data_IF_677248815111
#
_entry.id   IF_677248815111
#
_cell.length_a   1.000
_cell.length_b   1.000
_cell.length_c   1.000
_cell.angle_alpha   90.00
_cell.angle_beta   90.00
_cell.angle_gamma   90.00
#
_symmetry.space_group_name_H-M   'P 1'
#
loop_
_entity.id
_entity.type
_entity.pdbx_description
1 polymer ?
#
# COMPACT_ATOMS: atom_id res chain seq x y z
N UNK A 1 -26.26 -2.98 0.51
CA UNK A 1 -27.98 -3.50 0.98
C UNK A 1 -27.78 -4.78 1.68
N UNK A 2 -27.23 -6.26 0.96
CA UNK A 2 -27.80 -7.24 1.64
C UNK A 2 -27.42 -7.38 3.23
N UNK A 3 -26.44 -6.68 3.32
CA UNK A 3 -25.66 -6.99 4.71
C UNK A 3 -26.59 -6.37 5.38
N UNK A 4 -27.30 -5.23 5.40
CA UNK A 4 -27.97 -4.68 6.11
C UNK A 4 -29.56 -4.75 6.29
N UNK A 5 -29.77 -5.45 5.05
CA UNK A 5 -30.98 -6.32 5.36
C UNK A 5 -31.42 -7.83 5.81
N UNK A 6 -30.36 -8.39 5.84
CA UNK A 6 -29.70 -10.19 5.82
C UNK A 6 -29.07 -10.11 6.57
N UNK A 7 -28.09 -9.20 7.21
CA UNK A 7 -26.93 -10.18 8.53
C UNK A 7 -26.85 -8.93 9.41
N UNK A 8 -27.73 -9.24 9.88
CA UNK A 8 -27.98 -7.86 11.52
C UNK A 8 -26.41 -8.72 12.30
N UNK A 9 -26.13 -8.19 13.39
CA UNK A 9 -25.12 -8.15 13.93
C UNK A 9 -25.60 -7.76 15.16
N UNK A 10 -26.63 -8.35 16.37
CA UNK A 10 -26.85 -7.55 17.62
C UNK A 10 -26.02 -8.10 18.44
N UNK A 11 -24.93 -8.79 18.97
CA UNK A 11 -24.13 -8.81 19.47
C UNK A 11 -23.16 -7.73 19.49
N UNK A 12 -22.45 -7.76 18.21
CA UNK A 12 -21.53 -6.55 18.12
C UNK A 12 -22.54 -5.06 18.27
N UNK A 13 -23.42 -4.88 17.91
CA UNK A 13 -24.22 -3.58 17.80
C UNK A 13 -24.42 -3.48 19.57
N UNK A 14 -24.96 -4.53 20.45
CA UNK A 14 -24.77 -3.79 21.80
C UNK A 14 -23.53 -3.31 22.68
N UNK A 15 -22.41 -3.20 21.38
CA UNK A 15 -21.32 -2.88 22.22
C UNK A 15 -20.53 -2.20 21.56
N UNK A 16 -21.37 -1.34 20.42
CA UNK A 16 -21.15 -0.36 19.92
C UNK A 16 -21.94 1.20 20.32
N UNK A 17 -21.64 2.07 20.62
CA UNK A 17 -22.14 3.09 21.18
C UNK A 17 -23.20 3.76 19.87
N UNK A 18 -23.67 4.21 20.34
CA UNK A 18 -25.20 4.70 19.72
C UNK A 18 -26.13 3.84 18.94
N UNK A 19 -26.19 2.45 19.32
CA UNK A 19 -26.61 1.29 18.25
C UNK A 19 -27.72 0.93 19.28
N UNK A 20 -27.76 0.90 21.07
CA UNK A 20 -28.86 0.75 22.01
C UNK A 20 -29.70 1.78 21.57
N UNK A 21 -29.02 3.10 21.83
CA UNK A 21 -29.88 4.44 21.98
C UNK A 21 -30.71 4.62 21.12
N UNK A 22 -30.44 4.27 20.31
CA UNK A 22 -31.14 4.64 18.36
C UNK A 22 -31.95 3.17 18.03
N UNK A 23 -32.09 1.75 18.75
CA UNK A 23 -32.52 0.40 18.38
C UNK A 23 -32.74 0.26 16.97
N UNK A 24 -31.42 0.16 16.11
CA UNK A 24 -30.75 0.69 15.61
C UNK A 24 -29.22 -0.44 15.57
N UNK A 25 -29.24 -1.41 14.34
CA UNK A 25 -27.98 -2.23 14.29
C UNK A 25 -27.08 -1.98 13.79
N UNK A 26 -26.09 -1.71 14.08
CA UNK A 26 -24.74 -1.18 13.24
C UNK A 26 -24.53 -1.86 11.72
N UNK A 27 -25.03 -2.25 11.38
CA UNK A 27 -25.62 -2.43 9.94
C UNK A 27 -26.30 -1.50 9.21
N UNK A 28 -27.08 -1.36 10.04
CA UNK A 28 -28.65 -0.19 9.77
C UNK A 28 -27.79 0.97 10.02
N UNK A 29 -27.12 1.42 10.47
CA UNK A 29 -26.41 3.11 10.82
C UNK A 29 -26.76 3.54 11.88
N UNK A 30 -27.05 2.12 13.26
CA UNK A 30 -27.09 2.60 14.44
C UNK A 30 -25.80 3.43 15.63
N UNK A 31 -24.47 3.03 14.59
CA UNK A 31 -23.36 3.82 15.65
C UNK A 31 -23.14 4.91 15.60
N UNK A 32 -22.75 5.65 16.60
CA UNK A 32 -22.81 7.04 16.69
C UNK A 32 -21.34 7.65 15.36
N UNK A 33 -20.09 6.85 15.37
CA UNK A 33 -19.31 6.47 14.22
C UNK A 33 -19.62 5.72 13.20
N UNK A 34 -20.24 6.22 12.37
CA UNK A 34 -20.95 5.27 11.23
C UNK A 34 -20.38 5.08 9.62
N UNK A 35 -19.34 5.11 9.26
CA UNK A 35 -18.51 5.45 8.00
C UNK A 35 -18.40 4.32 7.37
N UNK A 36 -17.92 4.05 6.33
CA UNK A 36 -17.67 2.61 5.18
C UNK A 36 -16.02 2.71 4.77
N UNK A 37 -15.19 1.94 5.58
CA UNK A 37 -13.95 2.30 4.86
C UNK A 37 -14.21 1.43 3.59
N UNK A 38 -12.86 2.07 2.74
CA UNK A 38 -12.87 2.04 0.98
C UNK A 38 -11.49 1.85 1.15
N UNK A 39 -10.53 0.48 0.63
CA UNK A 39 -9.37 0.64 0.41
C UNK A 39 -8.19 0.81 -0.89
N UNK A 40 -7.51 1.95 -1.05
CA UNK A 40 -6.86 2.47 -2.31
C UNK A 40 -5.92 1.04 -2.65
N UNK A 41 -5.42 0.32 -3.86
CA UNK A 41 -4.64 -0.71 -3.59
C UNK A 41 -3.78 0.34 -4.99
N UNK A 42 -2.31 -0.03 -4.85
CA UNK A 42 -1.99 0.18 -5.87
C UNK A 42 -1.45 2.14 -5.94
N UNK A 43 -1.37 3.09 -4.93
CA UNK A 43 -1.00 4.42 -4.68
C UNK A 43 0.52 4.57 -5.23
N UNK A 44 1.42 3.34 -4.92
CA UNK A 44 2.94 3.71 -5.49
C UNK A 44 3.14 3.65 -7.08
N UNK A 45 2.09 1.99 -7.27
CA UNK A 45 2.45 2.05 -8.89
C UNK A 45 1.67 3.35 -9.67
N UNK A 46 0.66 3.77 -9.14
CA UNK A 46 0.20 4.74 -10.46
C UNK A 46 1.11 5.87 -10.23
N UNK A 47 1.29 6.14 -8.83
CA UNK A 47 2.76 7.23 -8.74
C UNK A 47 3.89 7.44 -9.22
N UNK A 48 4.22 6.27 -9.61
CA UNK A 48 5.42 5.67 -10.13
C UNK A 48 5.51 5.80 -11.78
N UNK A 49 3.81 5.46 -12.45
CA UNK A 49 3.34 5.23 -13.84
C UNK A 49 3.58 7.10 -14.03
N UNK A 50 2.93 7.76 -13.07
CA UNK A 50 2.44 9.59 -13.70
C UNK A 50 4.11 9.95 -13.70
N UNK A 51 5.04 9.51 -12.33
CA UNK A 51 6.15 10.01 -12.66
C UNK A 51 6.94 9.60 -13.91
N UNK A 52 6.90 8.29 -14.14
CA UNK A 52 7.88 7.97 -14.93
C UNK A 52 7.22 8.53 -16.53
N UNK A 53 5.84 8.69 -16.56
CA UNK A 53 5.77 9.26 -17.78
C UNK A 53 6.10 10.56 -18.26
N UNK A 54 5.85 11.64 -16.56
CA UNK A 54 6.39 13.25 -16.49
C UNK A 54 7.97 12.97 -16.66
N UNK A 55 8.65 12.19 -16.35
CA UNK A 55 10.27 12.24 -16.65
C UNK A 55 10.79 12.13 -18.11
N UNK A 56 10.18 10.15 -18.56
CA UNK A 56 10.67 9.91 -19.73
C UNK A 56 9.82 10.71 -21.10
N UNK A 57 8.87 11.40 -21.12
CA UNK A 57 7.97 12.04 -22.09
C UNK A 57 8.19 13.20 -22.12
N UNK A 58 7.53 14.00 -20.80
CA UNK A 58 7.52 15.33 -20.76
C UNK A 58 8.89 16.07 -20.28
N UNK A 59 9.41 15.88 -19.37
CA UNK A 59 10.39 15.77 -19.40
C UNK A 59 12.08 15.61 -20.09
N UNK A 60 12.35 14.77 -20.56
CA UNK A 60 13.50 14.29 -20.71
C UNK A 60 13.04 13.91 -22.43
N UNK A 61 11.38 13.81 -22.63
CA UNK A 61 11.20 14.01 -24.43
C UNK A 61 12.14 12.60 -24.85
N UNK A 62 12.52 11.88 -24.19
CA UNK A 62 12.98 10.34 -24.85
C UNK A 62 12.53 9.37 -25.52
N UNK A 63 10.97 9.39 -24.97
CA UNK A 63 9.80 8.83 -26.01
C UNK A 63 8.78 9.81 -26.06
N UNK A 64 7.92 9.53 -26.76
CA UNK A 64 6.25 9.91 -27.12
C UNK A 64 5.18 9.34 -26.20
N UNK A 65 4.50 9.76 -25.89
CA UNK A 65 3.35 8.85 -25.41
C UNK A 65 2.83 7.92 -25.80
N UNK A 66 2.77 7.93 -27.26
CA UNK A 66 2.38 6.82 -28.03
C UNK A 66 2.90 5.71 -28.28
N UNK A 67 4.18 6.04 -28.08
CA UNK A 67 5.26 4.85 -27.62
C UNK A 67 5.45 4.07 -26.88
N UNK A 68 5.19 4.89 -25.31
CA UNK A 68 4.68 4.23 -24.03
C UNK A 68 3.81 3.53 -23.88
N UNK A 69 2.56 4.30 -24.95
CA UNK A 69 1.65 3.54 -24.73
C UNK A 69 1.23 1.85 -25.60
N UNK A 70 1.86 2.03 -26.56
CA UNK A 70 2.37 0.71 -27.26
C UNK A 70 3.20 -0.11 -26.91
N UNK A 71 4.22 0.33 -26.26
CA UNK A 71 5.12 -0.62 -25.02
C UNK A 71 4.17 -1.15 -24.15
N UNK A 72 3.08 -0.48 -23.11
CA UNK A 72 2.82 -0.90 -22.46
C UNK A 72 1.82 -1.92 -22.59
N UNK A 73 1.20 -2.04 -23.51
CA UNK A 73 -0.40 -2.68 -24.31
C UNK A 73 0.54 -4.23 -24.52
N UNK A 74 1.89 -4.05 -25.43
CA UNK A 74 2.52 -5.34 -25.61
C UNK A 74 3.76 -5.72 -24.28
N UNK A 75 2.88 -5.58 -23.39
CA UNK A 75 3.74 -6.09 -21.73
C UNK A 75 5.13 -5.81 -22.61
N UNK A 76 5.88 -4.37 -22.72
CA UNK A 76 6.99 -4.35 -23.12
C UNK A 76 7.75 -5.27 -23.89
N UNK A 77 6.61 -6.38 -24.87
CA UNK A 77 7.75 -6.99 -25.33
C UNK A 77 8.25 -6.68 -26.87
N UNK A 78 9.59 -6.66 -27.22
CA UNK A 78 10.24 -5.92 -28.46
C UNK A 78 10.47 -4.19 -28.05
N UNK A 79 10.17 -3.79 -27.22
CA UNK A 79 10.32 -2.80 -25.95
C UNK A 79 11.17 -2.41 -24.94
N UNK A 80 12.20 -3.39 -24.84
CA UNK A 80 12.73 -3.70 -23.52
C UNK A 80 13.54 -2.75 -23.41
N UNK A 81 13.80 -1.54 -23.90
CA UNK A 81 14.84 -0.13 -24.10
C UNK A 81 13.81 1.01 -23.38
N UNK A 82 12.86 1.12 -23.61
CA UNK A 82 11.40 1.48 -22.82
C UNK A 82 11.18 1.58 -21.64
N UNK A 83 10.80 -0.03 -21.57
CA UNK A 83 10.12 -0.52 -20.07
C UNK A 83 11.80 -0.24 -18.93
N UNK A 84 13.43 -0.32 -19.58
CA UNK A 84 14.55 0.23 -18.46
C UNK A 84 14.36 1.67 -18.53
N UNK A 85 13.65 2.48 -19.25
CA UNK A 85 14.21 4.29 -19.13
C UNK A 85 12.68 4.51 -17.92
N UNK A 86 11.65 3.47 -18.29
CA UNK A 86 10.64 3.62 -17.57
C UNK A 86 11.34 3.04 -16.06
N UNK A 87 11.64 2.49 -15.75
CA UNK A 87 12.21 1.40 -14.57
C UNK A 87 13.05 2.86 -13.88
N UNK A 88 13.68 3.06 -14.46
CA UNK A 88 15.24 4.36 -14.15
C UNK A 88 14.12 5.33 -13.81
N UNK A 89 13.35 5.94 -14.08
CA UNK A 89 12.88 7.23 -13.54
C UNK A 89 12.46 7.08 -12.08
N UNK A 90 12.14 8.21 -11.34
CA UNK A 90 12.02 8.80 -10.37
C UNK A 90 10.88 7.74 -9.86
N UNK A 91 10.80 6.94 -8.20
CA UNK A 91 9.71 6.41 -7.87
C UNK A 91 9.87 6.68 -6.24
N UNK A 92 8.71 6.48 -6.06
CA UNK A 92 8.03 6.66 -4.63
C UNK A 92 8.74 5.67 -3.73
N UNK A 93 8.55 6.28 -2.25
CA UNK A 93 10.07 5.38 -1.38
C UNK A 93 11.30 5.91 -1.43
N UNK A 94 11.40 7.00 -2.07
CA UNK A 94 13.11 7.34 -1.91
C UNK A 94 13.42 8.35 -2.02
N UNK A 95 12.48 9.17 -1.07
CA UNK A 95 12.25 10.99 -0.84
C UNK A 95 13.00 11.85 -1.70
N UNK A 96 12.17 11.26 -2.43
CA UNK A 96 11.86 12.29 -4.20
C UNK A 96 10.68 13.05 -4.11
N UNK A 97 11.09 14.38 -4.15
CA UNK A 97 9.58 14.97 -4.25
C UNK A 97 8.72 15.01 -5.36
N UNK A 98 9.14 14.90 -6.37
CA UNK A 98 8.27 14.52 -7.76
C UNK A 98 7.32 13.05 -7.76
N UNK A 99 7.74 12.11 -7.04
CA UNK A 99 6.79 10.90 -7.21
C UNK A 99 6.36 10.49 -6.12
N UNK A 100 6.90 11.51 -4.83
CA UNK A 100 6.10 11.66 -3.75
C UNK A 100 4.89 12.76 -3.16
N UNK A 101 5.17 13.76 -4.66
CA UNK A 101 3.91 14.53 -4.61
C UNK A 101 2.48 14.18 -5.81
N UNK A 102 2.95 12.87 -6.73
CA UNK A 102 1.87 12.22 -7.37
C UNK A 102 1.76 11.33 -6.06
N UNK A 103 2.08 10.83 -5.43
CA UNK A 103 1.14 9.78 -4.58
C UNK A 103 0.68 10.70 -3.62
N UNK A 104 0.57 11.53 -3.13
CA UNK A 104 -0.28 12.60 -2.18
C UNK A 104 -1.36 13.18 -3.49
N UNK A 105 -1.43 13.35 -4.46
CA UNK A 105 -2.02 13.46 -5.45
C UNK A 105 -2.87 12.79 -5.83
N UNK A 106 -2.32 11.24 -5.59
CA UNK A 106 -3.33 9.98 -6.03
C UNK A 106 -4.43 9.91 -4.52
N UNK A 107 -3.69 10.05 -3.44
CA UNK A 107 -4.36 10.08 -2.52
C UNK A 107 -5.57 11.10 -2.02
N UNK A 108 -5.06 12.20 -2.44
CA UNK A 108 -6.28 13.20 -2.62
C UNK A 108 -7.50 13.06 -3.82
N UNK A 109 -7.29 12.26 -4.25
CA UNK A 109 -8.14 12.52 -5.70
C UNK A 109 -9.21 10.99 -5.23
N UNK A 110 -8.35 10.57 -4.93
CA UNK A 110 -9.31 8.83 -4.06
C UNK A 110 -10.50 9.82 -2.82
N UNK A 111 -9.54 10.55 -1.64
CA UNK A 111 -10.32 10.82 -1.09
C UNK A 111 -11.39 12.14 -1.29
N UNK A 112 -11.39 12.45 -2.61
CA UNK A 112 -12.30 13.34 -2.94
C UNK A 112 -13.11 12.75 -3.59
N UNK A 113 -12.79 11.50 -4.48
CA UNK A 113 -14.31 11.07 -4.90
C UNK A 113 -14.99 10.29 -4.10
N UNK A 114 -14.36 9.73 -2.86
CA UNK A 114 -15.41 9.24 -2.06
C UNK A 114 -15.98 9.88 -1.10
N UNK A 115 -15.70 11.37 -0.96
CA UNK A 115 -16.34 12.30 -0.07
C UNK A 115 -17.47 12.78 -0.56
N UNK A 116 -17.71 12.19 -2.15
CA UNK A 116 -19.34 12.64 -2.93
C UNK A 116 -19.99 11.65 -2.56
N UNK A 117 -19.62 10.55 -2.42
CA UNK A 117 -20.94 9.78 -1.89
C UNK A 117 -21.26 9.65 -0.35
N UNK A 118 -22.48 8.99 -0.61
CA UNK A 118 -22.98 8.37 0.67
C UNK A 118 -23.25 6.75 0.97
N UNK A 119 -22.78 5.93 2.23
CA UNK A 119 -22.79 4.66 2.16
C UNK A 119 -24.70 4.28 2.42
N UNK A 120 -24.69 3.24 2.11
CA UNK A 120 -26.59 2.78 2.21
C UNK A 120 -27.13 2.37 3.95
N UNK A 121 -25.71 2.94 4.63
CA UNK A 121 -26.45 2.86 6.11
C UNK A 121 -26.32 4.63 6.43
N UNK A 122 -26.04 5.38 5.63
CA UNK A 122 -26.27 6.97 5.67
C UNK A 122 -25.32 7.91 6.23
N UNK A 123 -23.98 6.76 6.41
CA UNK A 123 -22.54 7.72 6.85
C UNK A 123 -21.79 7.46 5.32
N UNK A 124 -20.32 8.37 6.23
CA UNK A 124 -19.24 8.45 4.67
C UNK A 124 -19.04 7.48 4.44
N UNK A 125 -18.23 7.30 2.76
CA UNK A 125 -16.98 6.66 2.36
C UNK A 125 -15.58 7.56 3.49
N UNK A 126 -14.85 6.79 3.62
CA UNK A 126 -13.54 6.62 4.11
C UNK A 126 -12.41 5.95 3.94
N UNK A 127 -11.22 6.92 3.19
CA UNK A 127 -10.01 6.05 2.51
C UNK A 127 -9.40 5.50 3.38
N UNK A 128 -8.49 4.36 3.16
CA UNK A 128 -7.65 3.55 4.08
C UNK A 128 -6.96 3.03 2.83
N UNK A 129 -5.25 2.50 3.00
CA UNK A 129 -4.42 1.94 2.35
C UNK A 129 -3.91 1.30 2.95
N UNK A 130 -4.67 0.04 3.15
CA UNK A 130 -4.18 -1.48 3.86
C UNK A 130 -4.83 -2.19 2.85
N UNK A 131 -3.69 -3.47 1.96
CA UNK A 131 -4.25 -3.96 0.99
C UNK A 131 -4.49 -5.67 1.10
N UNK A 132 -4.43 -5.66 2.76
CA UNK A 132 -3.92 -7.47 2.98
C UNK A 132 -3.50 -7.94 2.08
N UNK A 133 -3.90 -8.95 0.86
CA UNK A 133 -3.58 -9.69 -0.11
C UNK A 133 -3.57 -9.02 -1.08
N UNK A 134 -4.87 -8.19 -1.20
CA UNK A 134 -5.32 -7.98 -2.69
C UNK A 134 -4.68 -7.01 -3.51
N UNK A 135 -3.55 -6.86 -3.30
CA UNK A 135 -2.01 -6.37 -4.16
C UNK A 135 -1.73 -7.37 -5.23
N UNK A 136 -1.56 -8.52 -4.30
CA UNK A 136 -1.42 -9.60 -5.40
C UNK A 136 -2.65 -10.03 -6.55
N UNK A 137 -3.42 -10.13 -5.63
CA UNK A 137 -5.06 -10.40 -6.47
C UNK A 137 -5.32 -9.13 -7.23
N UNK A 138 -5.29 -8.12 -7.12
CA UNK A 138 -5.30 -7.16 -8.47
C UNK A 138 -4.43 -7.17 -8.76
N UNK A 139 -3.01 -7.28 -8.80
CA UNK A 139 -1.99 -7.54 -9.48
C UNK A 139 -1.73 -8.25 -10.51
N UNK A 140 -2.50 -9.33 -10.28
CA UNK A 140 -2.46 -10.67 -11.44
C UNK A 140 -3.64 -10.48 -12.56
N UNK A 141 -4.02 -9.75 -12.08
CA UNK A 141 -5.60 -9.07 -13.06
C UNK A 141 -5.60 -8.20 -14.27
N UNK A 142 -4.11 -7.33 -13.71
CA UNK A 142 -4.02 -5.99 -14.25
C UNK A 142 -2.71 -5.81 -15.33
N UNK A 143 -2.57 -5.22 -16.23
CA UNK A 143 -2.57 -5.21 -17.43
C UNK A 143 -0.81 -4.19 -17.08
N UNK A 144 0.23 -4.41 -17.91
CA UNK A 144 1.04 -3.50 -18.19
C UNK A 144 1.08 -2.55 -17.41
N UNK A 145 2.07 -1.40 -16.67
CA UNK A 145 2.11 0.03 -16.36
C UNK A 145 2.69 0.86 -17.00
N UNK A 146 2.77 1.89 -16.87
CA UNK A 146 3.45 2.94 -16.87
C UNK A 146 4.84 2.79 -16.23
N UNK A 147 5.13 2.66 -14.86
CA UNK A 147 5.69 2.56 -14.15
C UNK A 147 7.06 1.42 -14.70
N UNK A 148 6.88 0.58 -15.71
CA UNK A 148 7.74 -0.50 -16.30
C UNK A 148 7.15 -1.67 -15.36
N UNK A 149 6.25 -1.93 -14.67
CA UNK A 149 5.53 -2.75 -14.04
C UNK A 149 4.81 -3.98 -15.12
N UNK A 150 5.15 -5.08 -14.98
CA UNK A 150 4.93 -6.14 -16.15
C UNK A 150 3.27 -6.60 -15.89
N UNK A 151 2.82 -7.07 -16.61
CA UNK A 151 0.88 -7.85 -16.66
C UNK A 151 1.57 -8.63 -15.52
N UNK A 152 0.49 -8.89 -14.71
CA UNK A 152 0.13 -9.77 -13.39
C UNK A 152 1.51 -9.50 -12.32
N UNK A 153 2.31 -9.10 -12.29
CA UNK A 153 3.22 -8.50 -11.29
C UNK A 153 2.30 -7.89 -10.16
N UNK A 154 2.55 -8.32 -9.04
CA UNK A 154 1.59 -7.60 -7.79
C UNK A 154 1.89 -6.10 -8.07
N UNK A 155 1.00 -5.48 -7.32
CA UNK A 155 1.04 -3.98 -7.11
C UNK A 155 2.13 -3.93 -5.83
N UNK A 156 2.37 -2.62 -5.33
CA UNK A 156 2.66 -2.35 -4.19
C UNK A 156 2.05 -3.12 -2.82
N UNK A 157 2.39 -3.25 -1.99
CA UNK A 157 1.64 -3.95 -0.68
C UNK A 157 1.53 -2.55 0.02
N UNK A 158 0.02 -2.12 0.57
CA UNK A 158 -0.70 -0.93 0.95
C UNK A 158 -0.23 0.14 0.73
N UNK A 159 0.18 1.47 1.21
CA UNK A 159 0.98 2.36 1.24
C UNK A 159 2.74 1.88 1.03
N UNK A 160 3.17 1.18 0.84
CA UNK A 160 4.72 0.76 0.72
C UNK A 160 5.25 1.05 -0.95
N UNK A 161 6.44 1.16 -1.02
CA UNK A 161 6.92 1.32 -2.26
C UNK A 161 6.72 0.38 -3.11
N UNK A 162 6.43 -0.19 -4.32
CA UNK A 162 6.65 -1.06 -5.19
C UNK A 162 8.11 -1.71 -5.07
N UNK A 163 8.21 -2.83 -5.22
CA UNK A 163 8.81 -3.97 -4.64
C UNK A 163 10.14 -3.78 -5.76
N UNK A 164 11.40 -3.50 -4.47
CA UNK A 164 12.79 -3.36 -5.12
C UNK A 164 12.77 -1.82 -5.89
N UNK A 165 11.90 -0.70 -5.35
CA UNK A 165 11.95 0.41 -5.67
C UNK A 165 12.27 1.24 -4.59
N UNK A 166 12.73 0.75 -3.26
CA UNK A 166 13.40 1.08 -2.61
C UNK A 166 14.44 1.66 -2.39
N UNK A 167 15.29 2.16 -3.12
CA UNK A 167 16.97 2.29 -2.96
C UNK A 167 17.93 3.26 -2.10
N UNK A 168 16.78 3.97 -1.74
CA UNK A 168 17.26 4.71 -0.57
C UNK A 168 17.49 4.61 0.59
N UNK A 169 17.07 3.39 1.18
CA UNK A 169 17.09 3.00 2.63
C UNK A 169 15.45 3.02 3.23
N UNK A 170 15.65 2.34 4.16
CA UNK A 170 13.85 2.44 5.21
C UNK A 170 13.95 3.87 5.32
N UNK A 171 14.89 5.00 6.18
CA UNK A 171 14.77 6.10 6.29
C UNK A 171 13.98 7.17 4.83
N UNK A 172 14.00 6.97 3.23
CA UNK A 172 13.59 7.67 2.67
C UNK A 172 12.01 7.16 1.92
N UNK A 173 11.96 5.97 2.20
CA UNK A 173 10.89 4.94 2.38
C UNK A 173 9.47 5.86 3.39
N UNK A 174 10.31 6.05 4.76
CA UNK A 174 8.94 6.48 5.72
C UNK A 174 9.33 8.10 5.34
N UNK A 175 10.17 8.42 5.10
CA UNK A 175 10.25 10.51 4.90
C UNK A 175 8.92 10.78 3.56
N UNK A 176 8.90 9.59 2.55
CA UNK A 176 7.99 9.41 1.73
C UNK A 176 6.76 9.46 2.01
N UNK A 177 6.41 7.69 2.95
CA UNK A 177 5.26 8.05 3.14
C UNK A 177 4.62 8.63 4.34
N UNK A 178 5.68 9.70 4.75
CA UNK A 178 5.03 10.99 5.65
C UNK A 178 4.67 11.95 4.88
N UNK A 179 5.35 12.30 4.09
CA UNK A 179 4.71 13.78 3.16
C UNK A 179 3.12 13.36 3.12
N UNK A 180 2.31 12.35 2.87
CA UNK A 180 0.86 11.81 3.18
C UNK A 180 0.40 12.10 4.17
N UNK A 181 -0.42 13.35 3.89
CA UNK A 181 -1.09 13.79 5.52
C UNK A 181 -2.38 12.49 6.03
N UNK A 182 -1.95 11.90 7.17
CA UNK A 182 -2.47 10.61 7.38
C UNK A 182 -4.21 11.25 7.75
N UNK A 183 -4.48 12.27 8.25
CA UNK A 183 -5.61 13.15 7.69
C UNK A 183 -7.03 12.48 6.81
N UNK A 184 -5.91 12.74 5.28
CA UNK A 184 -6.65 12.21 3.97
C UNK A 184 -6.64 10.41 4.12
N UNK A 185 -6.28 9.66 5.29
CA UNK A 185 -6.66 8.53 5.30
C UNK A 185 -7.43 7.92 7.11
N UNK A 186 -8.58 8.72 7.27
CA UNK A 186 -8.97 8.21 8.62
C UNK A 186 -9.21 6.32 8.66
N UNK A 187 -9.68 5.93 7.39
CA UNK A 187 -9.54 3.96 8.10
C UNK A 187 -8.27 3.82 8.32
N UNK A 188 -7.34 4.44 7.71
CA UNK A 188 -5.53 3.74 7.95
C UNK A 188 -5.25 3.62 6.95
N UNK A 189 -3.85 3.47 6.94
CA UNK A 189 -2.77 2.95 6.07
C UNK A 189 -1.64 1.78 6.76
N UNK A 190 -1.53 0.91 6.00
CA UNK A 190 -0.10 0.23 6.16
C UNK A 190 1.22 0.30 5.90
N UNK A 191 2.39 0.33 6.24
CA UNK A 191 3.35 0.53 5.90
C UNK A 191 4.41 -0.52 6.08
N UNK A 192 5.24 -1.74 5.58
CA UNK A 192 5.59 -2.39 5.92
C UNK A 192 6.91 -2.20 5.69
N UNK A 193 7.76 -2.76 6.69
CA UNK A 193 9.60 -2.50 6.42
C UNK A 193 9.91 -3.60 6.71
N UNK A 194 10.88 -4.35 6.09
CA UNK A 194 11.64 -5.93 6.21
C UNK A 194 13.11 -5.15 6.45
N UNK A 195 13.60 -5.73 7.40
CA UNK A 195 14.74 -6.14 8.12
C UNK A 195 15.41 -7.06 8.07
N UNK A 196 16.79 -7.19 7.71
CA UNK A 196 17.63 -8.51 8.03
C UNK A 196 17.72 -8.69 9.35
N UNK A 197 17.41 -9.97 9.99
CA UNK A 197 17.38 -10.18 11.51
C UNK A 197 18.81 -10.51 12.03
N UNK A 198 19.95 -10.57 11.18
CA UNK A 198 21.42 -10.43 11.57
C UNK A 198 21.72 -9.44 11.82
N UNK A 199 21.24 -7.79 11.25
CA UNK A 199 21.67 -6.46 11.36
C UNK A 199 20.90 -5.85 12.63
N UNK A 200 20.09 -6.98 13.28
CA UNK A 200 18.88 -6.40 14.47
C UNK A 200 18.97 -6.66 15.61
N UNK A 201 20.72 -7.44 15.51
CA UNK A 201 21.32 -7.99 16.61
C UNK A 201 21.75 -7.13 17.97
N UNK A 202 22.67 -6.07 17.23
CA UNK A 202 23.79 -5.10 18.35
C UNK A 202 22.50 -4.21 19.05
N UNK A 203 22.89 -3.39 19.41
CA UNK A 203 22.27 -2.31 20.62
C UNK A 203 22.31 -1.38 19.65
N UNK A 204 23.37 -1.02 18.75
CA UNK A 204 23.28 0.26 17.51
C UNK A 204 21.96 0.03 16.88
N UNK A 205 22.28 -1.02 16.23
CA UNK A 205 20.79 -1.28 15.40
C UNK A 205 19.27 -0.86 15.88
N UNK A 206 19.25 -1.34 17.09
CA UNK A 206 17.81 -1.32 17.96
C UNK A 206 17.54 0.24 18.62
N UNK A 207 19.35 0.62 18.50
CA UNK A 207 18.88 2.48 19.00
C UNK A 207 18.38 3.59 17.38
N UNK A 208 19.05 2.83 16.08
CA UNK A 208 18.85 3.32 14.77
C UNK A 208 17.41 2.93 14.43
N UNK A 209 16.80 2.07 15.05
CA UNK A 209 15.00 0.95 14.52
C UNK A 209 14.72 2.63 15.83
N UNK A 210 14.23 2.54 16.82
CA UNK A 210 14.40 3.32 17.70
C UNK A 210 13.87 4.70 16.89
N UNK A 211 15.10 5.22 16.50
CA UNK A 211 15.17 6.63 16.36
C UNK A 211 13.93 6.91 14.96
N UNK A 212 14.37 5.62 13.94
CA UNK A 212 13.27 5.77 12.76
C UNK A 212 12.16 5.41 12.73
N UNK A 213 11.57 5.00 13.89
CA UNK A 213 10.23 4.86 14.29
C UNK A 213 9.51 6.53 14.76
N UNK A 214 10.33 6.77 15.90
CA UNK A 214 10.26 8.15 16.41
C UNK A 214 10.01 9.12 15.72
N UNK A 215 11.09 8.85 14.59
CA UNK A 215 11.41 10.27 13.38
C UNK A 215 9.98 10.36 12.31
N UNK A 216 9.75 8.87 11.98
CA UNK A 216 8.69 8.94 10.95
C UNK A 216 6.80 9.27 11.71
N UNK A 217 7.02 8.87 13.30
CA UNK A 217 5.78 9.67 13.62
C UNK A 217 6.00 10.73 14.29
N UNK A 218 6.91 11.48 14.81
CA UNK A 218 7.27 12.84 14.54
C UNK A 218 7.17 13.94 13.11
N UNK A 219 6.96 13.22 11.99
CA UNK A 219 6.53 13.91 10.84
C UNK A 219 4.85 13.71 10.50
N UNK A 220 4.32 12.62 11.38
CA UNK A 220 2.95 12.84 10.94
C UNK A 220 2.66 11.13 10.23
N UNK A 221 3.67 10.31 10.81
CA UNK A 221 3.36 8.73 9.95
C UNK A 221 2.15 8.39 11.26
N UNK A 222 1.29 7.75 10.58
CA UNK A 222 0.60 6.82 11.51
C UNK A 222 0.56 5.59 11.78
N UNK A 223 1.28 4.75 11.03
CA UNK A 223 1.78 3.45 11.29
C UNK A 223 2.76 2.92 10.54
N UNK A 224 3.34 1.70 10.54
CA UNK A 224 4.33 0.98 10.42
C UNK A 224 4.60 -0.43 10.91
N UNK A 225 4.80 -1.32 10.46
CA UNK A 225 4.82 -3.25 10.53
C UNK A 225 6.04 -3.30 10.26
N UNK A 226 6.85 -3.41 11.24
CA UNK A 226 8.28 -4.43 10.85
C UNK A 226 8.22 -5.80 11.26
N UNK A 227 9.05 -6.40 9.51
CA UNK A 227 9.27 -7.63 9.66
C UNK A 227 10.59 -7.58 10.00
N UNK A 228 11.15 -8.51 10.94
CA UNK A 228 13.14 -8.71 10.85
C UNK A 228 13.19 -10.71 10.94
N UNK A 229 13.15 -10.88 9.55
CA UNK A 229 13.38 -11.93 8.86
C UNK A 229 14.78 -12.36 7.78
N UNK A 230 14.94 -13.60 8.62
CA UNK A 230 16.18 -13.91 7.59
C UNK A 230 16.20 -13.97 5.94
N UNK A 231 16.09 -13.67 5.20
CA UNK A 231 15.78 -13.62 3.78
C UNK A 231 16.62 -15.25 3.32
N UNK A 232 17.47 -15.58 3.69
CA UNK A 232 17.82 -16.95 3.30
C UNK A 232 17.09 -18.10 4.08
N UNK A 233 16.44 -17.96 5.18
CA UNK A 233 15.50 -18.75 5.69
C UNK A 233 14.23 -18.95 5.23
N UNK A 234 13.58 -17.54 4.42
CA UNK A 234 12.57 -17.75 3.77
C UNK A 234 12.84 -18.30 2.34
N UNK A 235 14.02 -18.28 1.87
CA UNK A 235 14.12 -18.47 0.64
C UNK A 235 14.27 -19.98 0.61
N UNK A 236 14.51 -20.49 1.63
CA UNK A 236 14.58 -22.13 1.80
C UNK A 236 13.76 -22.63 2.23
N UNK A 237 12.83 -21.71 3.17
CA UNK A 237 11.48 -22.69 3.40
C UNK A 237 10.37 -22.39 2.15
N UNK A 238 10.33 -21.37 1.24
CA UNK A 238 9.73 -21.72 -0.05
C UNK A 238 10.57 -22.53 -1.26
N UNK A 239 11.53 -22.58 -1.27
CA UNK A 239 12.21 -23.85 -1.99
C UNK A 239 12.00 -25.78 -1.39
N UNK A 240 11.77 -25.31 -0.26
CA UNK A 240 11.83 -26.58 1.12
C UNK A 240 10.62 -26.78 1.94
N UNK A 241 9.52 -26.80 1.41
CA UNK A 241 8.13 -26.57 2.19
C UNK A 241 8.70 -27.94 3.25
N UNK A 242 8.08 -27.38 4.48
CA UNK A 242 7.98 -28.11 5.89
C UNK A 242 9.49 -28.32 6.96
N UNK A 243 10.25 -27.50 5.82
CA UNK A 243 11.39 -27.29 6.27
C UNK A 243 11.73 -26.57 7.26
N UNK A 244 11.42 -25.44 7.50
CA UNK A 244 10.96 -24.09 8.79
C UNK A 244 9.68 -23.98 8.78
N UNK A 245 9.57 -24.80 10.15
CA UNK A 245 7.31 -24.89 9.76
C UNK A 245 7.37 -23.59 11.08
N UNK A 246 6.19 -22.82 11.31
CA UNK A 246 5.58 -22.04 12.42
C UNK A 246 6.49 -20.79 11.61
N UNK A 247 6.85 -20.49 10.85
CA UNK A 247 7.81 -18.86 10.13
C UNK A 247 6.32 -18.09 10.29
N UNK A 248 6.18 -17.03 11.53
CA UNK A 248 5.35 -16.30 11.11
C UNK A 248 5.61 -14.99 10.38
N UNK A 249 4.83 -14.35 9.24
CA UNK A 249 5.70 -13.31 8.59
C UNK A 249 4.39 -12.07 8.36
N UNK A 250 4.67 -11.04 8.66
CA UNK A 250 3.73 -9.98 9.18
C UNK A 250 2.89 -9.35 7.72
N UNK A 251 2.32 -9.56 7.08
CA UNK A 251 1.65 -9.46 5.16
C UNK A 251 1.30 -8.17 5.51
N UNK A 252 -0.11 -7.49 5.78
CA UNK A 252 -0.26 -6.01 5.86
C UNK A 252 -1.48 -6.00 6.48
N UNK A 253 -1.64 -5.82 8.12
CA UNK A 253 -2.74 -5.71 8.83
C UNK A 253 -3.08 -7.21 9.40
N UNK A 254 -1.99 -8.29 8.96
CA UNK A 254 -2.20 -9.26 10.26
C UNK A 254 -1.04 -10.04 9.99
N UNK A 255 -1.14 -11.24 10.68
CA UNK A 255 0.13 -12.34 10.32
C UNK A 255 -0.63 -13.37 9.69
N UNK A 256 0.44 -13.69 9.08
CA UNK A 256 0.58 -15.40 8.80
C UNK A 256 1.20 -16.47 8.64
N UNK A 257 1.03 -17.47 8.99
CA UNK A 257 2.63 -18.72 8.82
C UNK A 257 2.69 -18.54 7.08
N UNK A 258 4.10 -18.30 7.03
CA UNK A 258 4.92 -18.35 5.50
C UNK A 258 4.87 -19.80 4.45
N UNK A 259 4.38 -20.79 5.27
CA UNK A 259 3.94 -21.69 4.41
C UNK A 259 2.44 -21.73 3.84
N UNK A 260 1.39 -21.10 4.74
CA UNK A 260 0.32 -20.88 4.23
C UNK A 260 -0.05 -20.41 3.25
N UNK A 261 0.89 -19.41 2.78
CA UNK A 261 0.60 -17.98 1.96
C UNK A 261 1.11 -18.36 0.70
#
# INVERSE_FOLDING_TARGET
RGNRDFHPTPLSSMLVEGCLETGRDVTQGGAVYNSSGVQGVGVADTADSLAAIDEVVFKRKAHTLFEVIDAVKRDFVGRERIRAELLAAPKFGNDLDMPDAYAVLVVRIFRDALSRHTSTRGGPYIPGFYSSTCHVGFGSRTEALPSGRKKGAPFAASLGCCNGSDRQGPTALLNSAAKIDARLAPNGYALNLKFDAPLMKSREAKGVMTALVEGFFARGGMEVQLNVLDPAILIEARDNPGRHPGIVVRVAGYCAYFDEL
#
